data_IF_412530447968
#
_entry.id   IF_412530447968
#
_cell.length_a   1.000
_cell.length_b   1.000
_cell.length_c   1.000
_cell.angle_alpha   90.00
_cell.angle_beta   90.00
_cell.angle_gamma   90.00
#
_symmetry.space_group_name_H-M   'P 1'
#
loop_
_entity.id
_entity.type
_entity.pdbx_description
1 polymer ?
#
# COMPACT_ATOMS: atom_id res chain seq x y z
N UNK A 1 12.61 0.50 -8.81
CA UNK A 1 11.72 0.55 -8.76
C UNK A 1 11.28 0.09 -10.04
N UNK A 2 11.65 0.56 -11.70
CA UNK A 2 11.02 0.41 -12.55
C UNK A 2 10.94 -1.26 -13.09
N UNK A 3 11.77 -2.09 -12.41
CA UNK A 3 10.98 -3.56 -12.50
C UNK A 3 10.06 -3.98 -11.99
N UNK A 4 10.06 -3.43 -10.87
CA UNK A 4 8.95 -3.90 -10.27
C UNK A 4 7.07 -3.30 -11.03
N UNK A 5 7.59 -1.86 -11.71
CA UNK A 5 6.36 -1.40 -12.44
C UNK A 5 6.36 -2.55 -13.36
N UNK A 6 7.50 -2.98 -14.49
CA UNK A 6 7.26 -3.86 -15.31
C UNK A 6 6.54 -4.94 -15.26
N UNK A 7 6.78 -5.37 -13.73
CA UNK A 7 6.27 -6.91 -13.60
C UNK A 7 4.88 -6.31 -13.15
N UNK A 8 4.35 -5.28 -12.66
CA UNK A 8 2.77 -5.38 -12.56
C UNK A 8 2.38 -4.93 -13.73
N UNK A 9 2.68 -4.08 -14.93
CA UNK A 9 2.14 -3.92 -16.20
C UNK A 9 2.35 -5.10 -16.72
N UNK A 10 2.75 -6.37 -16.46
CA UNK A 10 3.14 -7.34 -17.35
C UNK A 10 1.50 -8.13 -16.27
N UNK A 11 1.52 -8.04 -15.37
CA UNK A 11 0.23 -8.61 -14.86
C UNK A 11 -1.27 -7.90 -15.23
N UNK A 12 -1.21 -7.06 -15.76
CA UNK A 12 -2.21 -6.08 -16.02
C UNK A 12 -2.77 -4.78 -15.25
N UNK A 13 -2.09 -4.55 -14.04
CA UNK A 13 -2.58 -3.61 -13.09
C UNK A 13 -2.71 -2.29 -13.95
N UNK A 14 -1.81 -2.25 -14.84
CA UNK A 14 -2.16 -0.44 -15.57
C UNK A 14 -3.32 -0.35 -16.24
N UNK A 15 -4.21 -1.67 -16.15
CA UNK A 15 -5.12 -1.79 -17.21
C UNK A 15 -6.71 -1.97 -16.12
N UNK A 16 -6.31 -1.81 -15.01
CA UNK A 16 -7.57 -2.17 -14.31
C UNK A 16 -8.02 -0.56 -13.39
N UNK A 17 -9.27 -0.57 -13.75
CA UNK A 17 -9.69 1.13 -13.42
C UNK A 17 -9.84 1.09 -11.87
N UNK A 18 -9.40 2.32 -11.53
CA UNK A 18 -9.34 3.13 -9.93
C UNK A 18 -9.32 4.52 -10.19
N UNK A 19 -10.70 4.92 -10.09
CA UNK A 19 -11.01 6.39 -9.49
C UNK A 19 -11.34 7.20 -11.31
N UNK A 20 -10.43 8.01 -11.47
CA UNK A 20 -10.04 8.87 -13.06
C UNK A 20 -8.72 8.30 -13.26
N UNK A 21 -8.35 7.17 -13.23
CA UNK A 21 -6.98 6.90 -13.66
C UNK A 21 -6.91 4.98 -13.43
N UNK A 22 -5.97 4.61 -12.93
CA UNK A 22 -5.39 3.14 -12.96
C UNK A 22 -4.91 3.01 -11.60
N UNK A 23 -5.35 1.28 -11.20
CA UNK A 23 -4.61 0.87 -9.99
C UNK A 23 -3.28 1.14 -9.55
N UNK A 24 -1.79 1.07 -11.14
CA UNK A 24 -0.65 1.06 -11.42
C UNK A 24 -0.46 2.53 -11.34
N UNK A 25 -1.02 3.63 -11.37
CA UNK A 25 -0.87 5.08 -10.79
C UNK A 25 -1.37 5.19 -9.45
N UNK A 26 -2.44 4.77 -9.27
CA UNK A 26 -2.73 4.96 -7.41
C UNK A 26 -1.08 4.35 -6.62
N UNK A 27 -0.67 3.03 -6.94
CA UNK A 27 0.00 2.14 -6.58
C UNK A 27 1.47 2.95 -6.68
N UNK A 28 1.72 3.86 -7.83
CA UNK A 28 2.81 4.18 -7.46
C UNK A 28 2.92 5.70 -6.92
N UNK A 29 1.93 6.46 -7.01
CA UNK A 29 1.57 7.64 -6.27
C UNK A 29 1.57 7.29 -4.61
N UNK A 30 1.10 6.36 -3.81
CA UNK A 30 1.58 5.92 -2.80
C UNK A 30 2.90 5.73 -1.96
N UNK A 31 3.75 5.00 -3.42
CA UNK A 31 5.15 5.03 -3.00
C UNK A 31 5.94 6.03 -3.25
N UNK A 32 5.51 6.61 -3.78
CA UNK A 32 6.35 8.40 -4.11
C UNK A 32 6.09 8.84 -2.89
N UNK A 33 5.01 8.95 -2.75
CA UNK A 33 4.51 9.55 -1.27
C UNK A 33 5.48 9.68 -0.02
N UNK A 34 5.32 7.93 0.33
CA UNK A 34 6.19 6.99 1.48
C UNK A 34 7.44 7.46 0.82
N UNK A 35 7.74 7.74 -0.06
CA UNK A 35 9.42 8.39 -0.18
C UNK A 35 9.47 9.77 -0.04
N UNK A 36 8.71 10.23 -0.19
CA UNK A 36 8.68 11.67 0.05
C UNK A 36 8.52 12.22 1.79
N UNK A 37 8.14 11.29 2.64
CA UNK A 37 8.30 11.12 3.58
C UNK A 37 9.50 10.24 4.47
N UNK A 38 10.78 10.17 3.81
CA UNK A 38 11.49 9.70 3.95
C UNK A 38 11.45 7.97 4.53
N UNK A 39 9.82 7.51 4.04
CA UNK A 39 9.87 5.98 4.95
C UNK A 39 11.04 5.10 3.97
N UNK A 40 11.41 4.24 4.77
CA UNK A 40 12.55 2.83 4.49
C UNK A 40 11.74 2.29 3.43
N UNK A 41 13.01 1.70 2.66
CA UNK A 41 12.31 1.39 0.96
C UNK A 41 11.23 0.37 1.06
N UNK A 42 11.72 -0.80 2.09
CA UNK A 42 10.48 -1.81 2.10
C UNK A 42 9.30 -1.23 2.54
N UNK A 43 9.11 -0.30 2.67
CA UNK A 43 7.99 0.76 2.72
C UNK A 43 7.40 1.38 1.51
N UNK A 44 8.22 1.62 1.06
CA UNK A 44 8.29 2.23 -0.57
C UNK A 44 7.63 1.37 -1.24
N UNK A 45 8.26 0.16 -1.31
CA UNK A 45 8.08 -1.57 -1.83
C UNK A 45 6.69 -1.67 -1.86
N UNK A 46 6.16 -1.72 -0.61
CA UNK A 46 5.16 -2.34 -0.47
C UNK A 46 3.83 -1.39 -0.05
N UNK A 47 4.44 -0.23 -0.52
CA UNK A 47 3.53 0.40 -0.60
C UNK A 47 3.10 0.70 -2.66
N UNK A 48 4.04 0.08 -3.37
CA UNK A 48 3.91 0.15 -4.59
C UNK A 48 3.20 -1.30 -4.52
N UNK A 49 3.13 -2.22 -4.05
CA UNK A 49 2.10 -3.60 -4.07
C UNK A 49 1.37 -3.53 -3.16
N UNK A 50 0.79 -2.65 -2.14
CA UNK A 50 -0.21 -2.33 -1.29
C UNK A 50 -1.27 -3.67 -1.84
N UNK A 51 -1.99 -2.99 -3.12
CA UNK A 51 -3.02 -3.45 -3.40
C UNK A 51 -3.35 -5.23 -3.98
N UNK A 52 -2.06 -5.63 -4.32
CA UNK A 52 -1.96 -7.21 -5.02
C UNK A 52 -2.50 -7.93 -4.54
N UNK A 53 -2.88 -8.15 -3.51
CA UNK A 53 -3.57 -9.43 -2.89
C UNK A 53 -5.37 -9.14 -3.02
N UNK A 54 -5.22 -7.86 -2.48
CA UNK A 54 -7.05 -7.20 -1.71
C UNK A 54 -8.07 -6.90 -3.29
N UNK A 55 -7.53 -7.66 -4.28
CA UNK A 55 -8.36 -7.31 -5.37
C UNK A 55 -9.20 -8.40 -6.08
N UNK A 56 -10.00 -7.88 -7.32
CA UNK A 56 -10.49 -8.93 -8.39
C UNK A 56 -9.68 -9.14 -9.37
N UNK A 57 -8.45 -8.82 -9.16
CA UNK A 57 -7.65 -9.11 -10.33
C UNK A 57 -6.97 -10.54 -10.16
N UNK A 58 -7.44 -11.23 -9.60
CA UNK A 58 -7.48 -12.86 -9.34
C UNK A 58 -8.52 -13.18 -10.76
N UNK A 59 -9.57 -12.16 -11.20
CA UNK A 59 -10.04 -12.53 -12.54
C UNK A 59 -8.99 -12.00 -13.96
N UNK A 60 -7.98 -11.95 -13.28
CA UNK A 60 -7.53 -11.68 -14.83
C UNK A 60 -6.65 -13.12 -15.52
N UNK A 61 -7.05 -14.04 -14.84
CA UNK A 61 -6.61 -15.43 -14.78
C UNK A 61 -5.26 -15.65 -14.22
N UNK A 62 -4.52 -14.95 -13.71
CA UNK A 62 -3.24 -14.42 -13.28
C UNK A 62 -3.09 -14.69 -11.90
N UNK A 63 -2.92 -16.12 -11.39
CA UNK A 63 -3.37 -16.72 -9.58
C UNK A 63 -1.71 -16.15 -9.16
N UNK A 64 -1.93 -15.25 -8.66
CA UNK A 64 -0.90 -14.43 -7.67
C UNK A 64 -0.59 -15.43 -6.24
N UNK A 65 0.30 -15.66 -6.21
CA UNK A 65 0.81 -16.26 -4.68
C UNK A 65 1.78 -15.63 -4.10
N UNK A 66 1.70 -15.27 -2.72
CA UNK A 66 2.90 -14.73 -1.64
C UNK A 66 4.36 -14.94 -2.05
N UNK A 67 4.30 -16.45 -2.46
CA UNK A 67 5.58 -17.22 -2.64
C UNK A 67 5.94 -15.92 -4.07
N UNK A 68 5.38 -15.78 -4.96
CA UNK A 68 5.89 -15.65 -6.22
C UNK A 68 5.82 -13.89 -5.76
N UNK A 69 5.61 -13.25 -5.18
CA UNK A 69 5.77 -11.91 -4.79
C UNK A 69 6.58 -11.76 -3.55
N UNK A 70 7.03 -12.91 -2.79
CA UNK A 70 8.19 -12.64 -2.12
C UNK A 70 9.38 -12.71 -2.52
N UNK A 71 9.44 -13.53 -3.71
CA UNK A 71 10.53 -13.95 -4.62
C UNK A 71 11.21 -12.45 -5.70
N UNK A 72 9.65 -11.31 -5.68
CA UNK A 72 10.31 -10.22 -6.80
C UNK A 72 10.79 -9.01 -5.56
N UNK A 73 9.75 -8.68 -4.32
CA UNK A 73 10.39 -7.76 -3.68
C UNK A 73 10.80 -7.80 -2.14
N UNK A 74 10.66 -9.23 -1.68
CA UNK A 74 11.48 -9.71 -0.35
C UNK A 74 10.57 -9.73 0.56
N UNK A 75 10.72 -10.42 1.37
CA UNK A 75 9.85 -10.92 2.44
C UNK A 75 9.40 -9.82 3.39
N UNK A 76 10.14 -9.06 3.58
CA UNK A 76 10.06 -7.94 4.80
C UNK A 76 8.65 -6.93 3.96
N UNK A 77 9.00 -6.45 2.89
CA UNK A 77 8.33 -5.95 1.88
C UNK A 77 6.51 -6.33 1.56
N UNK A 78 6.41 -7.51 1.55
CA UNK A 78 5.42 -8.78 1.01
C UNK A 78 4.90 -8.60 2.50
N UNK A 79 5.25 -9.08 3.67
CA UNK A 79 4.45 -9.22 4.68
C UNK A 79 4.03 -7.59 4.79
N UNK A 80 4.39 -6.81 5.12
CA UNK A 80 3.56 -5.84 5.14
C UNK A 80 2.52 -5.55 4.04
N UNK A 81 3.26 -5.80 3.10
CA UNK A 81 1.65 -5.51 1.83
C UNK A 81 0.60 -6.54 2.45
N UNK A 82 1.21 -7.99 2.60
CA UNK A 82 -0.02 -8.93 3.14
C UNK A 82 -0.54 -8.27 4.17
N UNK A 83 -0.13 -7.95 5.01
CA UNK A 83 -0.91 -7.81 6.18
C UNK A 83 -2.13 -6.15 6.37
N UNK A 84 -1.19 -5.47 5.60
CA UNK A 84 -2.34 -4.11 4.77
C UNK A 84 -3.81 -5.13 4.02
N UNK A 85 -3.26 -5.72 3.04
CA UNK A 85 -4.82 -6.35 2.38
C UNK A 85 -5.22 -7.57 3.28
N UNK A 86 -4.87 -7.89 4.55
CA UNK A 86 -5.79 -8.95 5.50
C UNK A 86 -6.49 -8.01 6.85
N UNK A 87 -6.11 -6.64 6.62
CA UNK A 87 -6.61 -6.33 8.33
C UNK A 87 -8.15 -6.35 7.75
N UNK A 88 -9.07 -6.55 9.06
CA UNK A 88 -10.76 -6.39 8.53
C UNK A 88 -10.71 -4.56 9.09
N UNK A 89 -11.52 -4.35 8.77
CA UNK A 89 -12.12 -2.71 9.02
C UNK A 89 -10.74 -1.95 9.42
N UNK A 90 -10.36 -2.06 8.34
CA UNK A 90 -8.72 -1.48 8.15
C UNK A 90 -8.82 -0.42 8.54
N UNK A 91 -8.71 0.60 8.05
CA UNK A 91 -8.62 2.09 8.88
C UNK A 91 -8.92 2.66 10.25
N UNK A 92 -10.11 1.45 10.70
CA UNK A 92 -10.11 1.30 12.26
C UNK A 92 -8.94 0.83 12.90
N UNK A 93 -8.71 -0.47 12.37
CA UNK A 93 -7.56 -1.12 12.99
C UNK A 93 -6.96 -0.84 13.21
N UNK A 94 -5.65 0.00 11.83
CA UNK A 94 -4.71 0.56 12.05
C UNK A 94 -4.20 2.40 12.66
N UNK A 95 -5.81 2.74 12.32
CA UNK A 95 -6.07 4.13 13.22
C UNK A 95 -5.78 3.81 14.78
N UNK A 96 -6.43 2.79 15.33
CA UNK A 96 -6.22 2.82 16.90
C UNK A 96 -5.09 1.55 16.90
N UNK A 97 -4.27 1.19 16.12
CA UNK A 97 -3.48 0.05 16.69
C UNK A 97 -3.72 -1.00 17.15
N UNK A 98 -5.33 -1.26 17.06
CA UNK A 98 -5.45 -2.82 17.67
C UNK A 98 -5.30 -4.43 17.36
N UNK A 99 -4.34 -4.73 17.78
CA UNK A 99 -3.70 -6.08 17.71
C UNK A 99 -2.57 -6.02 16.92
N UNK A 100 -2.03 -4.97 16.97
CA UNK A 100 -1.08 -4.59 16.24
C UNK A 100 0.33 -4.06 16.38
N UNK A 101 1.66 -4.37 16.56
CA UNK A 101 2.61 -4.06 17.34
C UNK A 101 4.26 -3.37 16.54
N UNK A 102 4.76 -2.83 17.26
CA UNK A 102 6.03 -2.05 16.29
C UNK A 102 6.72 -3.41 15.98
N UNK A 103 7.23 -2.80 14.70
CA UNK A 103 7.45 -1.73 13.99
C UNK A 103 6.31 -1.55 12.62
N UNK A 104 5.62 -2.53 12.71
CA UNK A 104 4.26 -2.66 11.78
C UNK A 104 2.99 -1.33 12.33
N UNK A 105 2.85 -1.37 13.57
CA UNK A 105 1.64 -0.26 13.47
C UNK A 105 2.38 0.62 12.96
N UNK A 106 3.35 1.45 13.26
CA UNK A 106 3.89 2.71 12.41
C UNK A 106 4.00 2.46 10.87
N UNK A 107 4.91 1.44 10.57
CA UNK A 107 4.69 1.42 9.06
C UNK A 107 3.13 1.11 8.44
N UNK A 108 2.34 0.83 9.16
CA UNK A 108 0.65 0.59 8.05
C UNK A 108 -0.07 1.53 8.39
N UNK A 109 0.36 2.42 9.63
CA UNK A 109 -0.42 4.27 9.71
C UNK A 109 0.43 4.43 8.32
N UNK A 110 1.76 4.75 8.23
CA UNK A 110 2.04 5.67 7.03
C UNK A 110 1.54 5.09 5.67
N UNK A 111 1.27 3.56 5.72
CA UNK A 111 0.68 3.09 4.00
C UNK A 111 -0.39 3.35 4.20
N UNK A 112 -1.37 3.15 4.75
CA UNK A 112 -2.78 3.90 5.04
C UNK A 112 -2.94 5.50 5.11
N UNK A 113 -2.23 5.91 6.07
CA UNK A 113 -1.93 7.61 5.61
C UNK A 113 -2.00 7.76 3.84
N UNK A 114 -0.85 7.74 3.32
CA UNK A 114 -0.80 7.80 2.17
C UNK A 114 -1.45 7.16 0.90
N UNK A 115 -2.25 6.07 1.07
CA UNK A 115 -3.46 5.67 0.66
C UNK A 115 -4.35 6.04 0.74
N UNK A 116 -5.00 6.86 1.50
CA UNK A 116 -6.42 7.67 1.67
C UNK A 116 -6.45 8.85 1.35
N UNK A 117 -4.93 9.58 1.55
CA UNK A 117 -4.31 10.64 0.75
C UNK A 117 -4.38 10.92 -0.89
N UNK A 118 -3.99 9.75 -1.31
CA UNK A 118 -4.04 9.87 -2.58
C UNK A 118 -5.08 9.88 -3.29
N UNK A 119 -6.11 8.90 -2.43
CA UNK A 119 -7.49 8.86 -3.40
C UNK A 119 -8.27 9.80 -2.85
N UNK A 120 -8.56 10.66 -1.57
CA UNK A 120 -9.11 11.70 -1.16
C UNK A 120 -8.09 12.64 -0.22
N UNK A 121 -7.78 13.78 -0.36
CA UNK A 121 -6.59 14.88 -0.02
C UNK A 121 -7.48 15.56 1.24
N UNK A 122 -8.74 15.99 0.83
CA UNK A 122 -9.20 16.66 1.59
C UNK A 122 -9.90 15.52 3.19
N UNK A 123 -10.04 14.40 2.84
CA UNK A 123 -10.49 13.42 4.26
C UNK A 123 -10.21 13.89 5.52
N UNK A 124 -11.16 13.57 5.97
CA UNK A 124 -11.07 14.15 7.66
C UNK A 124 -10.35 13.29 8.79
N UNK A 125 -10.32 12.01 8.44
CA UNK A 125 -9.26 11.04 8.97
C UNK A 125 -7.96 11.69 8.81
N UNK A 126 -7.27 12.20 8.03
CA UNK A 126 -6.18 12.32 7.64
C UNK A 126 -5.90 12.75 9.05
N UNK A 127 -6.26 13.50 9.45
CA UNK A 127 -5.69 14.67 10.97
C UNK A 127 -5.21 13.82 11.74
N UNK A 128 -6.09 12.90 12.20
CA UNK A 128 -6.26 12.11 13.01
C UNK A 128 -4.68 11.51 12.67
N UNK A 129 -4.85 10.73 11.55
CA UNK A 129 -3.20 9.77 11.07
C UNK A 129 -2.69 11.14 11.10
N UNK A 130 -2.71 12.18 11.16
CA UNK A 130 -1.20 13.23 11.35
C UNK A 130 -0.47 13.58 12.42
N UNK A 131 -1.47 13.61 13.34
CA UNK A 131 -1.72 13.56 14.73
C UNK A 131 -0.14 12.38 15.22
N UNK A 132 -1.27 11.13 14.92
CA UNK A 132 -0.34 9.89 15.54
C UNK A 132 1.31 9.87 14.44
N UNK A 133 1.29 10.00 13.40
CA UNK A 133 2.23 10.61 12.98
C UNK A 133 2.99 11.74 12.94
N UNK A 134 2.52 12.68 13.11
CA UNK A 134 3.62 13.95 13.51
C UNK A 134 3.61 13.98 12.09
N UNK A 135 3.07 14.79 11.36
CA UNK A 135 3.31 15.26 9.93
C UNK A 135 2.21 16.80 10.28
N UNK A 136 2.95 17.32 9.38
CA UNK A 136 2.32 18.46 9.43
C UNK A 136 1.67 18.75 8.51
N UNK A 137 0.34 19.15 8.56
CA UNK A 137 -0.52 19.11 7.81
C UNK A 137 -0.83 19.41 6.37
#
# INVERSE_FOLDING_TARGET
>A
MQDYINYMIDIGFDKIPHRESNLLAHSISVSEMLQSYDRPIEEQVAGLFHSIYGTEYQMYGTKITREEIQSIIGKESEHIANLFCTLEDRVHTILYGKGLQEPYKTTLRWLEYCNIKDQDPTASILKEFEILLRVDG
#
